data_IF_726737786985
#
_entry.id   IF_726737786985
#
_cell.length_a   1.000
_cell.length_b   1.000
_cell.length_c   1.000
_cell.angle_alpha   90.00
_cell.angle_beta   90.00
_cell.angle_gamma   90.00
#
_symmetry.space_group_name_H-M   'P 1'
#
loop_
_entity.id
_entity.type
_entity.pdbx_description
1 polymer ?
#
# COMPACT_ATOMS: atom_id res chain seq x y z
N UNK A 1 -16.96 -1.15 -15.09
CA UNK A 1 -16.68 -2.64 -15.20
C UNK A 1 -16.10 -2.93 -14.44
N UNK A 2 -16.45 -3.91 -13.03
CA UNK A 2 -16.15 -3.82 -11.97
C UNK A 2 -15.31 -5.26 -12.78
N UNK A 3 -14.11 -5.93 -12.49
CA UNK A 3 -13.08 -7.21 -13.19
C UNK A 3 -13.39 -8.23 -11.76
N UNK A 4 -14.39 -8.83 -11.85
CA UNK A 4 -14.56 -10.03 -10.78
C UNK A 4 -13.17 -11.13 -11.21
N UNK A 5 -12.46 -11.64 -9.75
CA UNK A 5 -11.56 -12.71 -9.73
C UNK A 5 -12.47 -13.85 -9.63
N UNK A 6 -12.44 -15.00 -11.03
CA UNK A 6 -12.53 -16.35 -10.60
C UNK A 6 -12.07 -17.22 -10.33
N UNK A 7 -11.95 -18.75 -10.11
CA UNK A 7 -11.28 -19.78 -9.97
C UNK A 7 -10.54 -19.87 -10.49
N UNK A 8 -10.92 -20.11 -11.74
CA UNK A 8 -9.94 -19.99 -13.01
C UNK A 8 -8.82 -19.68 -13.17
N UNK A 9 -8.85 -17.93 -13.13
CA UNK A 9 -8.04 -16.86 -12.69
C UNK A 9 -6.97 -17.19 -11.55
N UNK A 10 -7.73 -17.64 -10.39
CA UNK A 10 -6.45 -18.03 -9.52
C UNK A 10 -5.76 -19.59 -10.27
N UNK A 11 -6.13 -20.45 -10.53
CA UNK A 11 -5.28 -21.30 -10.97
C UNK A 11 -4.65 -21.24 -12.00
N UNK A 12 -5.00 -20.33 -12.87
CA UNK A 12 -4.10 -19.43 -13.93
C UNK A 12 -2.51 -18.93 -13.28
N UNK A 13 -2.86 -17.83 -12.57
CA UNK A 13 -2.11 -17.15 -11.79
C UNK A 13 -1.00 -18.43 -10.25
N UNK A 14 -1.64 -19.22 -10.14
CA UNK A 14 -1.00 -20.19 -9.40
C UNK A 14 0.46 -21.21 -10.07
N UNK A 15 -0.26 -21.57 -11.46
CA UNK A 15 0.29 -22.18 -12.27
C UNK A 15 1.77 -21.59 -12.85
N UNK A 16 0.91 -20.21 -13.14
CA UNK A 16 2.39 -19.57 -13.24
C UNK A 16 3.56 -19.15 -13.00
N UNK A 17 3.03 -18.77 -11.32
CA UNK A 17 3.43 -18.52 -9.97
C UNK A 17 4.68 -19.51 -9.67
N UNK A 18 4.05 -20.94 -9.70
CA UNK A 18 5.04 -21.80 -9.01
C UNK A 18 5.89 -22.17 -10.20
N UNK A 19 5.57 -22.03 -11.32
CA UNK A 19 6.42 -22.58 -12.73
C UNK A 19 8.34 -21.57 -11.88
N UNK A 20 7.63 -20.36 -12.12
CA UNK A 20 8.79 -19.16 -11.66
C UNK A 20 9.11 -19.98 -10.32
N UNK A 21 8.54 -20.18 -9.03
CA UNK A 21 9.00 -20.92 -7.80
C UNK A 21 9.76 -22.14 -7.82
N UNK A 22 9.42 -23.24 -8.71
CA UNK A 22 10.14 -24.02 -9.44
C UNK A 22 11.72 -24.13 -10.07
N UNK A 23 11.56 -23.03 -10.60
CA UNK A 23 13.09 -22.36 -11.41
C UNK A 23 13.99 -21.45 -10.53
N UNK A 24 13.15 -21.35 -9.50
CA UNK A 24 14.68 -20.30 -9.18
C UNK A 24 15.25 -21.30 -8.04
N UNK A 25 16.24 -20.90 -7.96
CA UNK A 25 17.58 -21.73 -7.40
C UNK A 25 17.43 -21.68 -6.03
N UNK A 26 16.76 -20.49 -5.36
CA UNK A 26 16.49 -20.39 -3.92
C UNK A 26 15.54 -21.77 -3.35
N UNK A 27 14.44 -21.25 -4.16
CA UNK A 27 13.20 -21.76 -3.66
C UNK A 27 13.05 -23.49 -4.26
N UNK A 28 13.53 -23.04 -5.31
CA UNK A 28 13.20 -24.67 -6.16
C UNK A 28 13.33 -26.04 -5.46
N UNK A 29 14.87 -26.06 -4.50
CA UNK A 29 15.04 -27.20 -3.67
C UNK A 29 13.96 -27.35 -2.25
N UNK A 30 13.54 -26.06 -1.72
CA UNK A 30 12.37 -26.44 -1.01
C UNK A 30 11.24 -27.18 -1.46
N UNK A 31 10.92 -26.46 -2.50
CA UNK A 31 9.58 -27.75 -3.07
C UNK A 31 9.78 -28.86 -3.81
N UNK A 32 11.42 -29.10 -3.83
CA UNK A 32 11.40 -30.69 -3.88
C UNK A 32 10.70 -31.86 -3.48
N UNK A 33 10.32 -31.38 -2.47
CA UNK A 33 9.72 -32.72 -1.30
C UNK A 33 7.23 -32.46 -2.27
N UNK A 34 7.39 -31.85 -3.18
CA UNK A 34 5.84 -31.94 -3.66
C UNK A 34 6.21 -33.02 -4.48
N UNK A 35 5.65 -34.02 -4.44
CA UNK A 35 5.68 -35.28 -5.52
C UNK A 35 4.62 -35.14 -6.58
N UNK A 36 3.23 -34.36 -6.13
CA UNK A 36 2.33 -34.39 -7.08
C UNK A 36 2.10 -33.03 -7.58
N UNK A 37 2.55 -32.21 -8.11
CA UNK A 37 2.20 -30.86 -8.22
C UNK A 37 1.18 -30.58 -8.85
N UNK A 38 -0.27 -31.95 -9.17
CA UNK A 38 -1.33 -31.24 -9.53
C UNK A 38 -2.20 -31.51 -8.44
N UNK A 39 -2.16 -32.29 -7.55
CA UNK A 39 -2.67 -32.24 -6.81
C UNK A 39 -2.06 -30.59 -5.70
N UNK A 40 -0.97 -30.21 -5.56
CA UNK A 40 -0.70 -29.70 -4.72
C UNK A 40 -1.12 -28.38 -5.32
N UNK A 41 -1.26 -28.16 -6.58
CA UNK A 41 -2.14 -27.10 -7.09
C UNK A 41 -3.41 -26.77 -7.05
N UNK A 42 -3.78 -28.06 -7.07
CA UNK A 42 -5.28 -28.17 -6.58
C UNK A 42 -5.27 -27.81 -5.28
N UNK A 43 -4.89 -28.41 -3.86
CA UNK A 43 -4.84 -27.53 -3.09
C UNK A 43 -4.54 -26.04 -2.76
N UNK A 44 -3.85 -25.52 -3.29
CA UNK A 44 -3.18 -24.03 -3.23
C UNK A 44 -4.52 -23.36 -4.10
N UNK A 45 -5.47 -23.78 -4.67
CA UNK A 45 -6.71 -23.29 -5.64
C UNK A 45 -7.54 -23.49 -4.66
N UNK A 46 -7.74 -24.48 -3.71
CA UNK A 46 -8.68 -24.35 -2.53
C UNK A 46 -8.30 -23.16 -2.13
N UNK A 47 -7.14 -23.60 -1.34
CA UNK A 47 -6.32 -22.19 -0.25
C UNK A 47 -6.58 -20.84 -0.86
N UNK A 48 -6.44 -20.49 -2.29
CA UNK A 48 -6.42 -18.71 -2.65
C UNK A 48 -8.33 -18.85 -3.08
N UNK A 49 -8.82 -19.69 -3.28
CA UNK A 49 -10.49 -19.71 -3.96
C UNK A 49 -11.14 -19.23 -1.77
N UNK A 50 -10.86 -19.97 -1.28
CA UNK A 50 -11.06 -19.71 0.39
C UNK A 50 -10.88 -18.68 0.94
N UNK A 51 -10.01 -17.93 0.85
CA UNK A 51 -8.88 -16.84 1.03
C UNK A 51 -9.82 -15.60 -0.18
N UNK A 52 -10.00 -15.60 -1.58
CA UNK A 52 -9.95 -14.77 -1.96
C UNK A 52 -11.72 -14.50 -1.94
N UNK A 53 -12.09 -15.59 -2.30
CA UNK A 53 -13.48 -15.75 -2.69
C UNK A 53 -13.92 -16.39 -1.64
N UNK A 54 -13.83 -16.40 -0.27
CA UNK A 54 -15.04 -16.85 1.04
C UNK A 54 -15.64 -18.41 0.57
N UNK A 55 -14.79 -18.94 -0.07
CA UNK A 55 -15.61 -20.45 -0.66
C UNK A 55 -15.92 -21.37 0.20
N UNK A 56 -14.62 -21.37 1.16
CA UNK A 56 -14.67 -22.39 2.44
C UNK A 56 -13.75 -23.62 2.21
N UNK A 57 -13.54 -23.95 0.86
CA UNK A 57 -13.18 -25.24 0.18
C UNK A 57 -12.02 -25.51 0.93
N UNK A 58 -10.88 -24.58 1.64
CA UNK A 58 -9.52 -25.40 1.73
C UNK A 58 -10.10 -25.30 3.26
N UNK A 59 -9.82 -26.33 3.95
CA UNK A 59 -10.03 -26.74 5.23
C UNK A 59 -8.60 -26.92 6.65
N UNK A 60 -7.14 -27.25 5.41
CA UNK A 60 -5.96 -27.32 6.36
C UNK A 60 -5.42 -26.45 7.18
N UNK A 61 -4.56 -26.56 7.59
CA UNK A 61 -3.81 -25.85 8.34
C UNK A 61 -2.29 -25.41 8.01
N UNK A 62 -1.94 -24.28 6.85
CA UNK A 62 -1.02 -24.30 6.12
C UNK A 62 0.12 -23.92 7.15
N UNK A 63 0.07 -23.16 8.25
CA UNK A 63 1.12 -23.24 9.06
C UNK A 63 2.01 -24.48 9.87
N UNK A 64 1.49 -24.99 10.07
CA UNK A 64 1.65 -26.22 10.35
C UNK A 64 2.52 -27.60 9.40
N UNK A 65 2.11 -27.23 8.06
CA UNK A 65 2.66 -28.30 7.00
C UNK A 65 4.38 -26.91 6.27
N UNK A 66 4.14 -26.16 7.01
CA UNK A 66 5.47 -25.41 6.76
C UNK A 66 6.49 -25.33 8.04
N UNK A 67 6.23 -25.33 8.89
CA UNK A 67 6.88 -25.88 10.11
C UNK A 67 7.58 -27.35 10.20
N UNK A 68 6.32 -28.49 9.42
CA UNK A 68 7.31 -29.49 9.17
C UNK A 68 8.89 -29.60 8.51
N UNK A 69 9.00 -27.92 8.18
CA UNK A 69 10.17 -27.97 6.95
C UNK A 69 10.90 -27.12 7.53
N UNK A 70 10.45 -26.57 8.67
CA UNK A 70 11.23 -25.00 8.78
C UNK A 70 13.04 -25.12 8.45
N UNK A 71 13.43 -26.18 9.36
CA UNK A 71 15.01 -26.34 8.95
C UNK A 71 15.23 -26.14 7.21
N UNK A 72 14.79 -26.15 6.39
CA UNK A 72 14.78 -25.54 5.09
C UNK A 72 14.32 -24.06 4.75
N UNK A 73 13.62 -23.76 5.63
CA UNK A 73 13.10 -22.22 5.46
C UNK A 73 14.34 -21.00 5.93
N UNK A 74 14.32 -19.71 4.92
CA UNK A 74 15.42 -18.85 5.13
C UNK A 74 13.98 -17.70 5.21
N UNK A 75 14.76 -16.74 6.19
CA UNK A 75 13.50 -15.18 5.94
C UNK A 75 13.71 -14.48 4.45
N UNK A 76 15.16 -14.77 4.00
CA UNK A 76 14.87 -14.17 2.21
C UNK A 76 14.31 -15.11 1.29
N UNK A 77 14.05 -16.51 1.50
CA UNK A 77 13.06 -16.54 0.70
C UNK A 77 12.00 -16.44 0.59
N UNK A 78 11.13 -16.09 1.92
CA UNK A 78 9.86 -15.55 1.85
C UNK A 78 9.77 -13.85 1.17
N UNK A 79 11.04 -13.49 1.33
CA UNK A 79 10.99 -11.99 0.49
C UNK A 79 10.76 -12.49 -0.82
N UNK A 80 11.89 -13.48 -1.26
CA UNK A 80 11.92 -14.06 -2.95
C UNK A 80 10.74 -14.30 -3.32
N UNK A 81 10.03 -15.08 -3.01
CA UNK A 81 8.54 -15.72 -2.64
C UNK A 81 7.91 -14.46 -3.40
N UNK A 82 7.41 -13.31 -2.50
CA UNK A 82 6.87 -12.32 -2.78
C UNK A 82 6.94 -11.42 -3.68
N UNK A 83 8.32 -11.65 -4.12
CA UNK A 83 8.63 -10.80 -5.18
C UNK A 83 8.37 -11.33 -7.04
N UNK A 84 8.57 -13.31 -6.60
CA UNK A 84 7.63 -13.65 -7.87
C UNK A 84 6.12 -13.79 -7.53
N UNK A 85 5.52 -13.34 -6.34
CA UNK A 85 4.20 -13.23 -6.18
C UNK A 85 4.05 -11.96 -6.67
N UNK A 86 4.21 -11.19 -6.41
CA UNK A 86 4.08 -9.41 -7.21
C UNK A 86 4.27 -9.51 -8.76
N UNK A 87 5.39 -10.20 -9.33
CA UNK A 87 5.15 -10.08 -10.84
C UNK A 87 4.34 -10.58 -11.04
N UNK A 88 3.88 -11.73 -10.77
CA UNK A 88 2.97 -12.75 -11.60
C UNK A 88 1.65 -12.60 -11.21
N UNK A 89 1.35 -11.82 -10.27
CA UNK A 89 -0.38 -11.00 -9.86
C UNK A 89 -0.34 -9.88 -10.59
N UNK A 90 0.80 -9.10 -10.88
CA UNK A 90 0.64 -7.88 -11.91
C UNK A 90 0.94 -8.31 -13.42
N UNK A 91 1.04 -9.52 -13.88
CA UNK A 91 0.83 -10.11 -15.14
C UNK A 91 -0.22 -10.54 -15.00
N UNK A 92 -1.18 -10.66 -14.30
CA UNK A 92 -2.06 -12.04 -14.88
C UNK A 92 -3.33 -11.31 -14.14
N UNK A 93 -3.50 -10.54 -13.30
CA UNK A 93 -4.77 -9.80 -12.49
C UNK A 93 -4.74 -8.38 -12.82
N UNK A 94 -6.00 -7.95 -13.08
CA UNK A 94 -6.40 -6.48 -12.65
C UNK A 94 -5.66 -6.10 -11.27
N UNK A 95 -5.39 -4.67 -11.73
CA UNK A 95 -4.36 -3.91 -10.21
C UNK A 95 -5.18 -3.98 -9.22
N UNK A 96 -6.52 -3.88 -9.02
CA UNK A 96 -7.17 -3.85 -7.79
C UNK A 96 -7.02 -5.40 -6.95
N UNK A 97 -6.81 -6.78 -8.14
CA UNK A 97 -7.13 -7.89 -7.68
C UNK A 97 -5.05 -8.59 -7.39
N UNK A 98 -4.55 -8.09 -8.12
CA UNK A 98 -3.34 -7.64 -7.73
C UNK A 98 -3.01 -7.41 -6.77
N UNK A 99 -3.31 -6.22 -6.20
CA UNK A 99 -3.01 -5.35 -4.64
C UNK A 99 -3.49 -6.35 -3.55
N UNK A 100 -4.77 -6.33 -3.66
CA UNK A 100 -5.47 -7.55 -2.43
C UNK A 100 -4.87 -8.65 -2.16
N UNK A 101 -4.48 -9.76 -3.51
CA UNK A 101 -3.64 -10.69 -2.95
C UNK A 101 -2.67 -10.58 -2.91
N UNK A 102 -1.68 -9.75 -2.92
CA UNK A 102 -0.18 -9.08 -2.70
C UNK A 102 -0.25 -8.65 -0.69
N UNK A 103 -1.59 -7.91 -0.53
CA UNK A 103 -1.42 -7.67 0.40
C UNK A 103 -1.97 -8.53 1.84
N UNK A 104 -2.60 -10.03 0.90
CA UNK A 104 -2.62 -10.92 1.65
C UNK A 104 -1.79 -12.00 2.08
N UNK A 105 -1.23 -12.14 1.11
CA UNK A 105 0.57 -13.08 0.72
C UNK A 105 1.68 -12.30 1.98
N UNK A 106 1.91 -10.46 1.62
CA UNK A 106 2.30 -10.43 2.65
C UNK A 106 2.50 -10.50 4.33
N UNK A 107 1.24 -10.71 4.40
CA UNK A 107 0.73 -10.42 5.52
C UNK A 107 0.61 -11.69 6.25
N UNK A 108 0.43 -13.39 5.91
CA UNK A 108 1.10 -14.59 5.82
C UNK A 108 2.12 -14.87 5.74
N UNK A 109 3.37 -14.00 5.04
CA UNK A 109 4.32 -14.51 4.63
C UNK A 109 5.22 -13.70 5.79
N UNK A 110 5.33 -12.85 6.73
CA UNK A 110 5.33 -11.56 7.78
C UNK A 110 5.01 -12.72 9.04
N UNK A 111 4.02 -13.40 8.85
CA UNK A 111 3.83 -14.27 10.28
C UNK A 111 4.40 -15.54 10.17
N UNK A 112 4.42 -16.40 8.81
CA UNK A 112 5.33 -17.29 8.79
C UNK A 112 6.60 -17.34 9.11
N UNK A 113 7.85 -16.16 8.50
CA UNK A 113 8.82 -16.05 8.72
C UNK A 113 8.89 -15.85 10.60
N UNK A 114 8.52 -15.10 10.97
CA UNK A 114 8.26 -14.58 13.21
C UNK A 114 8.19 -16.13 13.17
N UNK A 115 7.10 -17.07 12.64
CA UNK A 115 6.88 -18.65 13.75
C UNK A 115 7.78 -19.61 13.24
N UNK A 116 8.67 -19.80 11.79
CA UNK A 116 9.26 -20.49 11.07
C UNK A 116 10.65 -20.32 11.58
N UNK A 117 11.04 -18.68 11.29
CA UNK A 117 12.37 -18.40 11.46
C UNK A 117 12.94 -17.64 12.81
N UNK A 118 11.81 -17.00 13.62
CA UNK A 118 11.90 -16.07 14.82
C UNK A 118 12.39 -14.99 14.12
N UNK A 119 12.27 -14.81 13.10
CA UNK A 119 12.54 -13.01 12.43
C UNK A 119 11.27 -12.44 11.47
N UNK A 120 11.62 -11.23 11.65
CA UNK A 120 10.79 -10.31 11.16
C UNK A 120 10.86 -9.64 9.77
N UNK A 121 9.97 -9.83 8.38
CA UNK A 121 10.58 -9.40 7.47
C UNK A 121 10.61 -7.71 7.48
N UNK A 122 11.72 -7.34 6.47
CA UNK A 122 11.81 -6.30 6.25
C UNK A 122 10.95 -5.41 6.20
N UNK A 123 10.81 -3.96 6.56
CA UNK A 123 9.53 -2.90 6.34
C UNK A 123 9.20 -2.78 5.19
N UNK A 124 10.47 -2.89 4.25
CA UNK A 124 10.45 -2.67 2.83
C UNK A 124 9.36 -3.73 2.13
N UNK A 125 9.22 -4.82 2.58
CA UNK A 125 8.65 -6.14 2.01
C UNK A 125 7.39 -6.08 2.46
N UNK A 126 6.88 -5.78 4.26
CA UNK A 126 6.08 -5.74 4.85
C UNK A 126 4.79 -5.14 4.87
N UNK A 127 5.29 -3.56 4.16
CA UNK A 127 4.36 -2.36 3.98
C UNK A 127 3.37 -2.72 2.95
N UNK A 128 2.09 -2.85 3.00
CA UNK A 128 1.30 -2.59 1.90
C UNK A 128 1.91 -1.62 1.18
N UNK A 129 1.43 -1.86 -0.18
CA UNK A 129 2.26 -0.37 -1.20
C UNK A 129 0.70 0.30 -1.03
N UNK A 130 1.18 1.53 0.23
CA UNK A 130 0.46 2.90 0.28
C UNK A 130 -0.10 2.72 -0.78
N UNK A 131 -1.37 2.86 -1.00
CA UNK A 131 -2.00 3.19 -1.96
C UNK A 131 -1.52 4.60 -2.37
N UNK A 132 -1.15 4.91 -3.88
CA UNK A 132 -0.48 5.37 -4.61
C UNK A 132 -0.87 6.57 -3.92
N UNK A 133 -0.22 7.82 -3.32
CA UNK A 133 -0.96 8.90 -2.68
C UNK A 133 -1.67 9.38 -3.95
N UNK A 134 -2.74 9.94 -4.81
CA UNK A 134 -3.36 10.20 -5.56
C UNK A 134 -2.44 11.35 -6.01
N UNK A 135 -2.12 11.92 -7.20
CA UNK A 135 -1.70 12.56 -7.93
C UNK A 135 -2.09 13.98 -7.92
N UNK A 136 -1.74 15.16 -7.69
CA UNK A 136 -2.62 16.47 -7.55
C UNK A 136 -2.81 16.35 -8.86
N UNK A 137 -4.08 17.36 -9.54
CA UNK A 137 -4.21 17.91 -10.44
C UNK A 137 -4.20 18.93 -10.68
N UNK A 138 -4.09 19.54 -9.58
CA UNK A 138 -2.75 20.72 -10.38
C UNK A 138 -2.45 21.04 -8.81
N UNK A 139 -1.13 21.84 -9.45
CA UNK A 139 -0.15 22.57 -8.35
C UNK A 139 0.23 23.77 -8.89
N UNK A 140 -0.09 25.06 -7.58
CA UNK A 140 0.17 26.27 -8.05
C UNK A 140 1.26 26.41 -7.96
N UNK A 141 2.37 28.09 -8.25
CA UNK A 141 3.40 28.42 -8.37
C UNK A 141 4.04 28.21 -7.21
N UNK A 142 5.62 27.79 -6.89
CA UNK A 142 5.96 28.33 -6.15
C UNK A 142 6.06 30.03 -5.27
N UNK A 143 5.20 30.17 -4.29
CA UNK A 143 5.15 31.66 -3.49
C UNK A 143 6.32 31.68 -2.37
N UNK A 144 6.64 33.10 -2.55
CA UNK A 144 7.44 33.28 -1.49
C UNK A 144 6.13 34.25 -0.48
N UNK A 145 7.03 35.00 0.56
CA UNK A 145 6.27 36.04 1.39
C UNK A 145 5.41 37.47 0.70
N UNK A 146 6.01 37.63 -0.25
CA UNK A 146 5.98 39.00 -0.95
C UNK A 146 4.68 38.66 -2.28
N UNK A 147 5.38 37.09 -2.80
CA UNK A 147 3.85 36.67 -3.96
C UNK A 147 2.71 35.86 -3.27
N UNK A 148 2.80 35.55 -1.99
CA UNK A 148 1.55 34.68 -1.63
C UNK A 148 0.34 35.61 -1.82
N UNK A 149 -0.76 34.91 -2.57
CA UNK A 149 -1.78 35.24 -2.88
C UNK A 149 -2.33 36.08 -1.30
N UNK A 150 -2.97 36.73 -1.06
CA UNK A 150 -3.66 37.91 0.10
C UNK A 150 -4.76 36.84 0.51
N UNK A 151 -5.72 36.29 -0.58
CA UNK A 151 -6.73 35.25 -0.48
C UNK A 151 -6.44 34.40 0.59
N UNK A 152 -5.50 33.53 0.96
CA UNK A 152 -4.84 32.45 1.28
C UNK A 152 -4.74 33.02 2.78
N UNK A 153 -4.48 34.17 3.25
CA UNK A 153 -3.94 35.33 4.66
C UNK A 153 -5.36 35.47 5.47
N UNK A 154 -6.15 34.94 4.70
CA UNK A 154 -8.15 35.87 4.90
C UNK A 154 -8.48 34.26 5.27
N UNK A 155 -9.79 33.99 6.06
CA UNK A 155 -10.40 32.78 6.47
C UNK A 155 -11.55 32.36 4.25
N UNK A 156 -10.73 31.63 4.23
CA UNK A 156 -11.37 31.04 3.00
C UNK A 156 -11.70 29.60 3.21
N UNK A 157 -12.63 28.57 1.72
CA UNK A 157 -12.68 27.49 2.14
C UNK A 157 -12.33 26.85 0.85
N UNK A 158 -11.90 25.73 0.26
CA UNK A 158 -12.22 25.45 -1.17
C UNK A 158 -13.34 24.79 -1.24
N UNK A 159 -13.54 24.57 -2.68
CA UNK A 159 -15.12 24.24 -3.06
C UNK A 159 -15.23 22.57 -2.72
N UNK A 160 -16.73 22.21 -2.70
CA UNK A 160 -16.92 20.30 -1.98
C UNK A 160 -15.87 19.64 -2.99
N UNK A 161 -15.36 18.40 -2.81
CA UNK A 161 -14.55 17.47 -3.25
C UNK A 161 -13.48 17.96 -3.73
N UNK A 162 -13.04 19.44 -3.31
CA UNK A 162 -11.60 19.72 -3.69
C UNK A 162 -10.44 19.37 -2.32
N UNK A 163 -9.67 18.62 -1.96
CA UNK A 163 -8.73 18.72 -1.08
C UNK A 163 -7.52 19.50 -1.71
N UNK A 164 -7.12 20.03 -0.03
CA UNK A 164 -5.28 20.74 -0.62
C UNK A 164 -4.55 20.95 0.02
N UNK A 165 -2.93 20.51 -0.35
CA UNK A 165 -2.32 20.39 0.66
C UNK A 165 -1.28 21.21 0.64
N UNK A 166 -1.04 22.20 0.88
CA UNK A 166 0.05 23.08 1.69
C UNK A 166 1.49 22.55 2.14
N UNK A 167 2.21 22.64 1.11
CA UNK A 167 3.60 22.23 1.25
C UNK A 167 4.42 23.34 1.25
N UNK A 168 5.26 23.15 2.51
CA UNK A 168 6.56 24.38 3.13
C UNK A 168 8.12 23.54 2.57
N UNK A 169 8.37 24.38 1.65
CA UNK A 169 10.16 24.18 0.94
C UNK A 169 11.07 24.84 2.03
N UNK A 170 10.57 25.91 2.19
CA UNK A 170 11.87 26.68 3.42
C UNK A 170 10.73 27.61 4.02
N UNK A 171 11.27 27.90 5.38
CA UNK A 171 10.52 28.36 6.16
C UNK A 171 9.40 27.74 7.24
N UNK A 172 8.27 28.83 7.49
CA UNK A 172 7.22 28.23 7.97
C UNK A 172 6.18 29.14 8.13
N UNK A 173 5.02 28.62 8.20
CA UNK A 173 3.61 29.14 8.22
C UNK A 173 2.62 28.53 8.89
N UNK A 174 1.74 29.26 10.01
CA UNK A 174 0.45 29.00 10.57
C UNK A 174 -0.33 28.29 9.93
N UNK A 175 -1.15 27.36 10.03
CA UNK A 175 -2.28 26.98 9.30
C UNK A 175 -3.33 27.08 10.57
N UNK A 176 -4.57 28.10 10.25
CA UNK A 176 -5.46 28.25 10.77
C UNK A 176 -6.65 27.51 10.49
N UNK A 177 -7.55 27.34 11.96
CA UNK A 177 -9.01 26.55 11.62
C UNK A 177 -9.60 27.16 12.63
N UNK A 178 -11.07 28.28 12.40
CA UNK A 178 -11.57 29.21 12.91
C UNK A 178 -12.49 28.48 14.18
N UNK A 179 -12.28 28.27 15.08
CA UNK A 179 -12.74 27.35 16.91
C UNK A 179 -11.22 26.48 17.34
N UNK A 180 -10.54 26.62 16.63
CA UNK A 180 -8.89 26.48 17.33
C UNK A 180 -7.73 27.00 17.68
N UNK A 181 -7.56 26.85 19.28
CA UNK A 181 -6.85 28.12 19.45
C UNK A 181 -5.51 27.92 19.77
N UNK A 182 -4.80 26.59 19.09
CA UNK A 182 -3.73 26.43 18.56
C UNK A 182 -3.50 26.46 16.89
N UNK A 183 -2.69 27.50 16.37
CA UNK A 183 -2.58 27.11 14.76
C UNK A 183 -1.72 25.92 14.49
N UNK A 184 -1.91 25.43 13.65
CA UNK A 184 -0.91 24.24 12.88
C UNK A 184 0.59 24.62 12.75
N UNK A 185 1.80 24.23 12.58
CA UNK A 185 2.72 25.06 12.11
C UNK A 185 2.98 24.22 10.61
N UNK A 186 3.39 24.32 9.81
CA UNK A 186 3.20 23.88 8.45
C UNK A 186 5.10 24.30 8.15
N UNK A 187 5.88 23.40 8.16
CA UNK A 187 7.12 23.62 8.26
C UNK A 187 7.64 22.62 6.67
N UNK A 188 8.92 22.19 6.11
CA UNK A 188 10.08 21.18 5.63
C UNK A 188 9.08 20.11 6.35
N UNK A 189 9.01 19.22 5.13
CA UNK A 189 8.66 17.88 5.70
C UNK A 189 7.02 17.41 6.08
N UNK A 190 6.33 18.45 7.14
CA UNK A 190 5.18 18.76 7.88
C UNK A 190 4.49 19.19 7.06
N UNK A 191 3.35 18.74 5.65
CA UNK A 191 2.68 19.44 5.49
C UNK A 191 1.42 19.54 5.83
N UNK A 192 0.43 20.35 5.39
CA UNK A 192 -1.10 20.57 6.06
C UNK A 192 -2.03 20.25 4.61
N UNK A 193 -2.82 19.53 5.63
CA UNK A 193 -4.33 19.06 4.42
C UNK A 193 -4.99 19.71 4.72
N UNK A 194 -5.63 20.35 3.57
CA UNK A 194 -7.00 21.32 3.44
C UNK A 194 -8.10 20.08 3.23
N UNK A 195 -9.04 19.92 3.92
CA UNK A 195 -10.16 19.08 3.63
C UNK A 195 -11.57 20.43 2.98
N UNK A 196 -11.98 19.96 2.29
CA UNK A 196 -13.21 20.60 1.49
C UNK A 196 -14.38 21.18 2.13
N UNK A 197 -14.39 22.34 2.39
CA UNK A 197 -15.50 23.36 2.75
C UNK A 197 -14.78 23.77 3.91
N UNK A 198 -13.89 23.23 4.25
CA UNK A 198 -12.96 23.74 5.95
C UNK A 198 -12.44 24.75 5.95
N UNK A 199 -13.26 26.00 6.78
CA UNK A 199 -12.70 27.12 6.25
C UNK A 199 -11.53 27.30 7.19
N UNK A 200 -10.06 28.34 6.15
CA UNK A 200 -8.90 28.14 7.17
C UNK A 200 -8.48 29.51 6.69
N UNK A 201 -6.95 29.67 7.38
CA UNK A 201 -6.46 30.46 6.69
C UNK A 201 -5.13 30.34 7.16
N UNK A 202 -3.80 31.11 5.89
CA UNK A 202 -2.30 31.14 6.53
C UNK A 202 -1.90 32.44 7.30
N UNK A 203 -0.89 32.37 8.27
CA UNK A 203 -0.30 33.30 8.83
C UNK A 203 0.97 32.95 8.75
N UNK A 204 1.83 34.29 8.26
CA UNK A 204 3.50 34.38 7.73
C UNK A 204 3.92 34.22 9.10
N UNK A 205 4.98 33.35 9.47
CA UNK A 205 6.09 33.62 10.35
C UNK A 205 7.09 34.34 10.18
N UNK A 206 7.54 34.44 9.07
CA UNK A 206 8.61 34.75 8.56
C UNK A 206 8.63 34.61 7.13
N UNK A 207 10.18 34.68 6.48
CA UNK A 207 9.97 34.48 4.99
C UNK A 207 10.20 32.79 5.25
N UNK A 208 9.13 32.82 3.93
CA UNK A 208 8.73 31.09 3.28
C UNK A 208 8.74 31.03 2.08
N UNK A 209 9.12 29.71 1.63
CA UNK A 209 8.70 29.16 0.25
C UNK A 209 7.64 28.11 0.01
N UNK A 210 6.42 28.43 -0.51
CA UNK A 210 5.14 27.18 -0.63
C UNK A 210 4.51 27.39 -1.65
N UNK A 211 4.26 25.60 -1.55
CA UNK A 211 3.06 25.75 -3.20
C UNK A 211 1.68 24.71 -2.15
N UNK A 212 1.00 24.92 -3.18
CA UNK A 212 -0.54 24.65 -2.58
C UNK A 212 -0.59 23.52 -3.73
N UNK A 213 -0.79 22.22 -3.73
CA UNK A 213 -1.41 20.97 -4.41
C UNK A 213 -3.12 21.11 -3.88
N UNK A 214 -3.57 20.10 -5.23
CA UNK A 214 -4.79 20.15 -5.18
C UNK A 214 -5.57 18.62 -6.02
N UNK A 215 -6.33 18.53 -4.98
CA UNK A 215 -6.55 16.77 -4.97
C UNK A 215 -8.11 16.44 -5.33
N UNK A 216 -8.58 15.67 -6.05
CA UNK A 216 -10.12 15.04 -6.22
C UNK A 216 -10.24 14.37 -5.23
N UNK A 217 -9.65 13.90 -4.54
CA UNK A 217 -9.92 12.92 -3.56
C UNK A 217 -8.84 13.11 -1.93
N UNK A 218 -9.07 12.05 -1.31
CA UNK A 218 -8.09 12.50 0.21
C UNK A 218 -6.66 12.61 -0.33
N UNK A 219 -5.48 13.13 -0.19
CA UNK A 219 -4.20 13.39 -0.27
C UNK A 219 -3.39 12.32 -0.38
N UNK A 220 -3.36 11.88 1.07
CA UNK A 220 -2.45 11.01 2.40
C UNK A 220 -3.18 9.32 1.91
N UNK A 221 -3.72 9.17 0.71
CA UNK A 221 -4.22 7.29 0.47
C UNK A 221 -5.50 7.41 0.83
N UNK A 222 -5.88 6.05 1.99
CA UNK A 222 -6.75 5.98 2.13
C UNK A 222 -7.46 6.71 3.68
N UNK A 223 -8.49 7.31 4.01
CA UNK A 223 -9.40 7.31 5.12
C UNK A 223 -9.68 6.99 5.45
N UNK A 224 -8.98 6.48 6.52
CA UNK A 224 -9.86 5.65 7.78
C UNK A 224 -10.69 6.28 8.70
N UNK A 225 -11.86 6.11 8.58
CA UNK A 225 -12.93 6.43 8.92
C UNK A 225 -12.55 5.95 10.57
#
# INVERSE_FOLDING_TARGET
MSVELTETDISRILARFYDRVRADEDLGPVFAVVEDWDEHLTRLSEFWSSLMLATGRYKGNPLSMHLAHAEKFRPSMFIKWLELWRETTEELAAPEIAFEMQARAKRIASRFSIMICGEELPASVTDEPRPLAPTPYKISALFDEQSLPRALLADHALKSGTWGVVRVEEGAVHYLEPGVSEPRILQPGMPGVIPPETSHSLELVGAVKLRVEFYDRYPLGTYQN
#
